data_IF_695727628959
#
_entry.id   IF_695727628959
#
_cell.length_a   1.000
_cell.length_b   1.000
_cell.length_c   1.000
_cell.angle_alpha   90.00
_cell.angle_beta   90.00
_cell.angle_gamma   90.00
#
_symmetry.space_group_name_H-M   'P 1'
#
loop_
_entity.id
_entity.type
_entity.pdbx_description
1 polymer ?
#
# COMPACT_ATOMS: atom_id res chain seq x y z
N UNK A 1 -28.78 -54.68 23.17
CA UNK A 1 -28.57 -53.42 22.42
C UNK A 1 -28.46 -52.02 23.08
N UNK A 2 -27.75 -51.95 23.77
CA UNK A 2 -27.19 -50.93 24.56
C UNK A 2 -25.91 -49.61 24.52
N UNK A 3 -24.85 -50.31 23.48
CA UNK A 3 -23.22 -50.02 23.39
C UNK A 3 -23.70 -48.91 22.24
N UNK A 4 -24.48 -49.05 21.47
CA UNK A 4 -24.57 -47.92 20.29
C UNK A 4 -25.10 -46.32 20.51
N UNK A 5 -25.93 -46.37 21.46
CA UNK A 5 -26.12 -45.01 21.85
C UNK A 5 -24.97 -43.95 22.60
N UNK A 6 -23.92 -44.78 23.16
CA UNK A 6 -22.85 -44.17 24.15
C UNK A 6 -21.86 -43.79 22.95
N UNK A 7 -21.69 -44.57 21.98
CA UNK A 7 -20.94 -44.03 20.57
C UNK A 7 -21.08 -42.79 19.65
N UNK A 8 -22.96 -42.75 19.48
CA UNK A 8 -23.43 -41.27 18.91
C UNK A 8 -23.64 -40.26 19.79
N UNK A 9 -24.05 -40.26 21.10
CA UNK A 9 -24.06 -39.07 22.10
C UNK A 9 -22.42 -38.43 21.78
N UNK A 10 -21.29 -39.11 22.13
CA UNK A 10 -19.87 -38.47 22.33
C UNK A 10 -19.61 -38.02 20.70
N UNK A 11 -20.06 -38.70 19.47
CA UNK A 11 -19.69 -37.54 18.27
C UNK A 11 -20.58 -36.18 18.35
N UNK A 12 -21.82 -36.25 18.75
CA UNK A 12 -22.34 -35.03 18.78
C UNK A 12 -22.01 -34.07 19.75
N UNK A 13 -21.29 -34.47 20.82
CA UNK A 13 -20.44 -33.40 22.37
C UNK A 13 -19.28 -33.27 21.55
N UNK A 14 -18.27 -33.62 20.85
CA UNK A 14 -17.38 -33.32 20.45
C UNK A 14 -17.35 -31.85 19.21
N UNK A 15 -18.89 -32.20 18.38
CA UNK A 15 -18.72 -30.76 17.32
C UNK A 15 -19.25 -29.86 17.67
N UNK A 16 -20.04 -29.36 19.13
CA UNK A 16 -19.91 -28.52 19.85
C UNK A 16 -19.35 -27.89 19.80
N UNK A 17 -17.77 -28.02 20.33
CA UNK A 17 -16.74 -27.68 21.17
C UNK A 17 -15.86 -27.02 20.27
N UNK A 18 -15.89 -27.35 18.76
CA UNK A 18 -14.96 -26.81 17.57
C UNK A 18 -15.67 -25.07 17.23
N UNK A 19 -15.87 -24.43 17.98
CA UNK A 19 -15.73 -23.12 17.80
C UNK A 19 -14.60 -22.83 17.23
N UNK A 20 -14.03 -22.29 16.28
CA UNK A 20 -13.35 -21.74 15.40
C UNK A 20 -13.33 -20.16 16.41
N UNK A 21 -12.09 -20.07 17.01
CA UNK A 21 -11.78 -18.81 17.92
C UNK A 21 -11.13 -17.48 16.51
N UNK A 22 -12.22 -16.80 16.38
CA UNK A 22 -11.82 -15.69 15.29
C UNK A 22 -10.67 -15.37 15.86
N UNK A 23 -9.49 -15.20 14.84
CA UNK A 23 -8.14 -14.31 15.81
C UNK A 23 -8.58 -12.88 15.71
N UNK A 24 -8.20 -12.34 17.01
CA UNK A 24 -8.39 -11.12 16.95
C UNK A 24 -7.60 -10.11 15.90
N UNK A 25 -8.35 -9.36 15.06
CA UNK A 25 -7.54 -8.59 14.37
C UNK A 25 -7.42 -7.32 14.76
N UNK A 26 -6.32 -6.61 15.45
CA UNK A 26 -6.30 -6.03 15.83
C UNK A 26 -5.20 -5.02 15.54
N UNK A 27 -4.71 -3.76 16.10
CA UNK A 27 -3.30 -3.07 15.67
C UNK A 27 -2.07 -3.98 16.16
N UNK A 28 -2.36 -4.92 17.28
CA UNK A 28 -1.11 -5.64 17.52
C UNK A 28 -0.88 -6.86 16.97
N UNK A 29 -1.72 -7.24 16.38
CA UNK A 29 -1.55 -8.56 14.94
C UNK A 29 -1.20 -7.98 13.62
N UNK A 30 -1.21 -6.74 13.16
CA UNK A 30 -0.62 -5.87 11.94
C UNK A 30 0.48 -5.07 12.40
N UNK A 31 0.79 -4.98 13.57
CA UNK A 31 2.19 -3.78 13.79
C UNK A 31 3.33 -4.23 13.84
N UNK A 32 3.37 -5.83 13.12
CA UNK A 32 5.03 -5.50 12.34
C UNK A 32 4.86 -5.72 10.67
N UNK A 33 3.87 -5.55 10.48
CA UNK A 33 3.37 -5.74 8.80
C UNK A 33 3.78 -4.45 7.84
N UNK A 34 4.92 -4.53 7.13
CA UNK A 34 4.88 -3.26 6.35
C UNK A 34 4.28 -3.49 5.23
N UNK A 35 3.47 -2.05 5.05
CA UNK A 35 3.01 -1.70 4.15
C UNK A 35 3.71 -1.86 2.77
N UNK A 36 3.67 -2.60 1.50
CA UNK A 36 3.95 -2.68 0.20
C UNK A 36 3.03 -2.23 -0.76
N UNK A 37 3.49 -2.00 -1.77
CA UNK A 37 2.76 -1.93 -3.51
C UNK A 37 2.81 -3.49 -3.48
N UNK A 38 1.30 -3.64 -4.16
CA UNK A 38 1.09 -5.00 -4.65
C UNK A 38 0.96 -4.66 -6.12
N UNK A 39 1.16 -3.97 -6.96
CA UNK A 39 1.67 -3.85 -8.26
C UNK A 39 -0.10 -3.40 -8.46
N UNK A 40 0.46 -3.20 -10.12
CA UNK A 40 -0.73 -2.83 -10.94
C UNK A 40 -2.05 -3.49 -10.64
N UNK A 41 -3.09 -3.40 -9.73
CA UNK A 41 -3.87 -4.66 -9.69
C UNK A 41 -5.41 -4.18 -10.35
N UNK A 42 -5.59 -3.15 -10.13
CA UNK A 42 -6.61 -2.26 -11.32
C UNK A 42 -6.86 -0.96 -11.69
N UNK A 43 -7.67 -0.07 -12.91
CA UNK A 43 -7.35 0.82 -13.31
C UNK A 43 -6.12 1.93 -12.48
N UNK A 44 -5.17 2.09 -13.09
CA UNK A 44 -4.02 3.05 -12.77
C UNK A 44 -4.64 4.64 -12.44
N UNK A 45 -4.03 5.19 -11.10
CA UNK A 45 -4.94 6.30 -10.96
C UNK A 45 -3.96 7.34 -11.92
N UNK A 46 -4.67 8.71 -12.07
CA UNK A 46 -4.69 9.92 -12.81
C UNK A 46 -3.42 10.98 -12.48
N UNK A 47 -2.33 10.53 -13.43
CA UNK A 47 -1.83 11.43 -13.27
C UNK A 47 -2.15 12.94 -14.05
N UNK A 48 -1.79 14.01 -13.16
CA UNK A 48 -2.34 15.58 -13.55
C UNK A 48 -1.42 16.31 -13.73
N UNK A 49 0.05 16.23 -13.20
CA UNK A 49 1.29 16.74 -13.39
C UNK A 49 2.61 16.23 -13.34
N UNK A 50 3.44 16.62 -14.45
CA UNK A 50 4.73 15.79 -14.19
C UNK A 50 5.75 17.12 -14.61
N UNK A 51 6.64 17.22 -13.76
CA UNK A 51 7.89 18.30 -13.85
C UNK A 51 9.20 17.40 -13.55
N UNK A 52 10.24 17.95 -14.65
CA UNK A 52 11.98 16.98 -13.88
C UNK A 52 12.94 17.99 -14.38
N UNK A 53 13.84 17.39 -14.26
CA UNK A 53 14.84 18.29 -14.43
C UNK A 53 16.33 17.37 -15.08
N UNK A 54 17.24 18.23 -15.27
CA UNK A 54 18.51 17.57 -15.91
C UNK A 54 19.35 17.39 -14.72
N UNK A 55 19.82 16.69 -14.19
CA UNK A 55 20.83 16.43 -13.27
C UNK A 55 22.33 16.26 -13.94
N UNK A 56 23.39 17.08 -13.27
CA UNK A 56 24.83 16.91 -13.89
C UNK A 56 25.46 15.67 -14.20
N UNK A 57 25.22 14.49 -13.70
CA UNK A 57 25.42 13.19 -13.56
C UNK A 57 24.78 12.57 -14.88
N UNK A 58 24.00 13.20 -15.73
CA UNK A 58 23.50 12.46 -16.82
C UNK A 58 21.93 11.98 -16.81
N UNK A 59 21.45 11.86 -15.25
CA UNK A 59 20.15 11.78 -15.07
C UNK A 59 19.19 12.21 -15.03
N UNK A 60 18.14 12.00 -15.39
CA UNK A 60 16.57 12.71 -14.93
C UNK A 60 15.78 12.43 -13.51
N UNK A 61 15.70 13.79 -12.89
CA UNK A 61 14.66 13.56 -11.52
C UNK A 61 13.68 14.05 -12.14
N UNK A 62 12.80 12.86 -11.89
CA UNK A 62 11.02 13.57 -12.06
C UNK A 62 10.15 13.46 -11.04
N UNK A 63 9.48 14.56 -10.87
CA UNK A 63 8.38 14.60 -10.35
C UNK A 63 7.07 14.20 -10.59
N UNK A 64 6.00 13.71 -10.16
CA UNK A 64 4.86 13.08 -10.53
C UNK A 64 3.98 13.55 -10.02
N UNK A 65 2.66 14.66 -10.23
CA UNK A 65 1.63 14.67 -9.45
C UNK A 65 0.47 13.91 -9.95
N UNK A 66 0.16 13.01 -8.69
CA UNK A 66 -1.42 12.21 -8.78
C UNK A 66 -2.59 12.94 -8.66
N UNK A 67 -4.08 12.86 -9.41
CA UNK A 67 -5.13 13.48 -8.93
C UNK A 67 -5.45 13.25 -7.78
N UNK A 68 -5.12 12.02 -7.33
CA UNK A 68 -5.51 11.56 -6.15
C UNK A 68 -4.54 10.27 -5.98
N UNK A 69 -3.15 10.54 -4.82
CA UNK A 69 -2.20 9.91 -4.82
C UNK A 69 -1.04 10.85 -4.23
N UNK A 70 -1.10 11.99 -4.12
CA UNK A 70 0.26 12.89 -3.79
C UNK A 70 1.26 13.06 -4.84
N UNK A 71 2.49 13.31 -4.46
CA UNK A 71 3.10 13.21 -5.38
C UNK A 71 4.76 12.07 -5.22
N UNK A 72 5.31 11.84 -6.22
CA UNK A 72 6.02 10.40 -6.75
C UNK A 72 7.21 11.40 -7.20
N UNK A 73 8.81 11.08 -6.57
CA UNK A 73 9.74 11.40 -7.05
C UNK A 73 10.65 9.95 -7.65
N UNK A 74 11.13 10.01 -8.71
CA UNK A 74 12.16 9.34 -9.63
C UNK A 74 13.29 10.20 -9.65
N UNK A 75 14.71 9.31 -9.42
CA UNK A 75 15.82 9.60 -9.53
C UNK A 75 16.62 8.73 -10.70
N UNK A 76 15.69 7.92 -11.06
CA UNK A 76 16.64 7.32 -12.81
C UNK A 76 16.00 7.36 -13.30
N UNK A 77 15.33 8.43 -13.86
CA UNK A 77 14.60 8.57 -15.72
C UNK A 77 12.94 8.18 -15.53
N UNK A 78 12.44 7.62 -14.51
CA UNK A 78 10.97 7.43 -14.31
C UNK A 78 11.36 5.89 -14.42
N UNK A 79 11.80 4.97 -14.04
CA UNK A 79 12.59 3.23 -13.97
C UNK A 79 11.65 2.96 -12.64
N UNK A 80 11.74 3.81 -11.18
CA UNK A 80 11.08 3.62 -10.07
C UNK A 80 10.84 4.70 -9.33
N UNK A 81 9.53 4.83 -8.43
CA UNK A 81 8.88 6.20 -7.95
C UNK A 81 9.00 6.04 -6.08
N UNK A 82 9.30 7.15 -5.38
CA UNK A 82 9.35 6.88 -4.43
C UNK A 82 8.40 7.87 -4.05
N UNK A 83 7.26 7.96 -3.26
CA UNK A 83 6.27 8.59 -2.43
C UNK A 83 6.63 9.18 -1.92
N UNK A 84 6.62 10.97 -1.60
CA UNK A 84 7.11 11.95 -1.00
C UNK A 84 5.89 12.96 -0.09
N UNK A 85 4.95 12.36 -0.39
CA UNK A 85 3.75 13.70 0.26
C UNK A 85 3.11 12.74 0.87
N UNK A 86 3.26 11.30 1.58
CA UNK A 86 2.18 10.95 2.38
C UNK A 86 2.19 11.42 3.71
N UNK A 87 2.72 12.55 4.20
CA UNK A 87 2.62 13.63 5.79
C UNK A 87 1.62 13.90 5.43
N UNK A 88 1.28 14.57 4.17
CA UNK A 88 -0.08 15.68 4.08
C UNK A 88 -1.14 15.67 4.04
N UNK A 89 -1.82 16.59 4.19
CA UNK A 89 -3.65 16.18 4.69
C UNK A 89 -4.13 16.09 3.72
N UNK A 90 -3.71 16.26 2.46
CA UNK A 90 -4.52 16.24 1.26
C UNK A 90 -3.62 16.23 0.08
N UNK A 91 -4.07 15.23 -0.85
CA UNK A 91 -3.03 14.41 -2.01
C UNK A 91 -3.32 14.42 -3.35
N UNK A 92 -4.39 16.06 -3.55
CA UNK A 92 -4.90 16.42 -4.74
C UNK A 92 -3.72 17.16 -5.40
N UNK A 93 -2.69 16.72 -6.54
CA UNK A 93 -2.38 17.88 -6.93
C UNK A 93 -2.60 18.05 -8.69
N UNK A 94 -2.48 19.09 -8.65
CA UNK A 94 -2.85 19.92 -9.95
C UNK A 94 -1.79 20.38 -10.65
N UNK A 95 -0.41 20.90 -10.45
CA UNK A 95 0.55 21.48 -10.85
C UNK A 95 1.77 20.68 -10.12
N UNK A 96 3.23 21.05 -10.73
CA UNK A 96 4.35 20.90 -10.17
C UNK A 96 5.25 21.92 -10.63
N UNK A 97 6.05 22.33 -9.75
CA UNK A 97 6.83 23.58 -10.55
C UNK A 97 8.31 23.40 -10.18
N UNK A 98 9.36 23.40 -10.82
CA UNK A 98 11.11 23.05 -10.20
C UNK A 98 11.66 24.54 -10.37
N UNK A 99 12.28 24.70 -9.39
CA UNK A 99 13.50 25.97 -9.33
C UNK A 99 14.71 25.55 -10.59
N UNK A 100 14.70 26.27 -11.87
CA UNK A 100 15.29 26.17 -12.72
C UNK A 100 16.82 26.23 -12.58
N UNK A 101 17.24 27.02 -11.64
CA UNK A 101 17.97 27.74 -10.72
C UNK A 101 18.89 26.50 -9.61
N UNK A 102 18.16 25.99 -9.16
CA UNK A 102 18.00 24.95 -8.19
C UNK A 102 17.33 23.83 -8.17
N UNK A 103 18.31 22.98 -8.65
CA UNK A 103 17.96 21.46 -8.84
C UNK A 103 17.40 21.04 -7.34
N UNK A 104 18.25 21.09 -6.17
CA UNK A 104 17.67 21.07 -4.49
C UNK A 104 16.24 21.32 -4.13
N UNK A 105 15.88 22.36 -4.72
CA UNK A 105 14.31 22.64 -4.29
C UNK A 105 13.48 22.63 -5.30
#
# INVERSE_FOLDING_TARGET
MRFSYFVTASVFLITGLAHAQQAPYNSSTVSGLGARNIGSAAMSGRIAAIAGSHEPNGKIKLFVGAASGGVWRSEDGGTTFKAIFDEQPVQSIGAIALDPKNSKV
#
